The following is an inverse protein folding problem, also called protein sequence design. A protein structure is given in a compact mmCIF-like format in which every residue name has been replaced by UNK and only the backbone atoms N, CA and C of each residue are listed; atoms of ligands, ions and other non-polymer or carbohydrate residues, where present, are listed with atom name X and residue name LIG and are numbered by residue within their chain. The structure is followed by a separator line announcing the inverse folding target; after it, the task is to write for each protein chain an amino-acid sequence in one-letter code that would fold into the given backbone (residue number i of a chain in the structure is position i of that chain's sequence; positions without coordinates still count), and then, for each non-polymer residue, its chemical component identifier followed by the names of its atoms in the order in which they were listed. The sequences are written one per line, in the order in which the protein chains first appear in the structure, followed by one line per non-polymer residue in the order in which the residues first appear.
data_IF_406456229689
#
_entry.id   IF_406456229689
#
_cell.length_a   1.000
_cell.length_b   1.000
_cell.length_c   1.000
_cell.angle_alpha   90.00
_cell.angle_beta   90.00
_cell.angle_gamma   90.00
#
_symmetry.space_group_name_H-M   'P 1'
#
loop_
_entity.id
_entity.type
_entity.pdbx_description
1 polymer ?
#
# COMPACT_ATOMS: atom_id res chain seq x y z
N UNK A 1 -41.31 11.45 15.80
CA UNK A 1 -41.12 10.02 15.62
C UNK A 1 -41.57 9.09 14.49
N UNK A 2 -40.87 8.27 14.19
CA UNK A 2 -41.33 7.25 12.79
C UNK A 2 -40.77 6.07 12.47
N UNK A 3 -41.42 5.36 13.07
CA UNK A 3 -40.81 3.79 13.35
C UNK A 3 -40.21 3.29 11.68
N UNK A 4 -39.09 2.73 12.05
CA UNK A 4 -38.55 1.73 11.44
C UNK A 4 -38.74 0.41 11.38
N UNK A 5 -39.87 -0.26 10.60
CA UNK A 5 -40.22 -1.68 10.60
C UNK A 5 -39.04 -2.45 9.54
N UNK A 6 -38.31 -3.33 10.99
CA UNK A 6 -37.69 -4.66 10.24
C UNK A 6 -38.45 -5.36 9.50
N UNK A 7 -37.93 -6.05 8.02
CA UNK A 7 -38.84 -7.18 7.92
C UNK A 7 -38.02 -8.31 7.76
N UNK A 8 -38.76 -9.59 8.25
CA UNK A 8 -37.80 -10.94 8.62
C UNK A 8 -37.81 -11.37 6.95
N UNK A 9 -36.75 -12.08 7.08
CA UNK A 9 -36.68 -13.19 6.15
C UNK A 9 -36.96 -14.43 5.76
N UNK A 10 -38.06 -14.27 4.87
CA UNK A 10 -39.17 -15.53 4.46
C UNK A 10 -40.21 -15.47 4.06
N UNK A 11 -40.49 -14.10 2.90
CA UNK A 11 -41.60 -14.50 2.74
C UNK A 11 -42.04 -15.07 0.73
N UNK A 12 -42.72 -15.88 0.81
CA UNK A 12 -43.16 -16.23 -0.67
C UNK A 12 -43.52 -15.34 -1.35
N UNK A 13 -43.23 -15.55 -3.02
CA UNK A 13 -43.09 -14.28 -3.57
C UNK A 13 -44.60 -14.31 -4.58
N UNK A 14 -45.17 -12.94 -3.60
CA UNK A 14 -46.35 -12.54 -3.94
C UNK A 14 -46.46 -10.95 -5.20
N UNK A 15 -46.44 -11.68 -6.40
CA UNK A 15 -46.44 -10.77 -7.26
C UNK A 15 -47.71 -9.89 -7.01
N UNK A 16 -47.84 -8.86 -6.96
CA UNK A 16 -48.93 -7.54 -7.19
C UNK A 16 -48.53 -6.15 -8.07
N UNK A 17 -49.00 -6.26 -9.60
CA UNK A 17 -48.76 -5.38 -10.34
C UNK A 17 -50.19 -4.07 -9.61
N UNK A 18 -50.02 -3.32 -9.96
CA UNK A 18 -51.30 -2.04 -9.77
C UNK A 18 -51.63 -1.95 -11.25
N UNK A 19 -53.08 -1.97 -11.97
CA UNK A 19 -53.36 -2.21 -13.19
C UNK A 19 -52.82 -0.88 -14.44
N UNK A 20 -52.12 -0.98 -14.92
CA UNK A 20 -51.25 0.14 -15.76
C UNK A 20 -52.29 0.52 -16.99
N UNK A 21 -53.12 0.96 -16.98
CA UNK A 21 -53.42 1.26 -18.68
C UNK A 21 -52.36 1.34 -19.96
N UNK A 22 -52.82 0.11 -20.48
CA UNK A 22 -52.20 0.12 -22.05
C UNK A 22 -51.96 1.32 -23.06
N UNK A 23 -50.98 1.90 -22.85
CA UNK A 23 -50.84 3.19 -23.92
C UNK A 23 -50.59 2.65 -25.37
N UNK A 24 -52.05 3.03 -25.97
CA UNK A 24 -52.06 2.73 -27.02
C UNK A 24 -50.56 3.16 -28.61
N UNK A 25 -50.14 2.07 -29.04
CA UNK A 25 -48.79 2.88 -29.74
C UNK A 25 -49.90 3.02 -31.57
N UNK A 26 -49.46 4.65 -31.44
CA UNK A 26 -50.14 5.02 -32.40
C UNK A 26 -51.46 5.13 -33.16
N UNK A 27 -52.01 6.42 -34.01
CA UNK A 27 -53.45 5.98 -34.63
C UNK A 27 -53.37 4.56 -35.13
N UNK A 28 -54.43 3.78 -35.06
CA UNK A 28 -54.99 2.75 -35.96
C UNK A 28 -55.88 4.03 -36.76
N UNK A 29 -55.82 4.37 -37.74
CA UNK A 29 -56.31 4.45 -38.62
C UNK A 29 -57.98 4.33 -38.66
N UNK A 30 -59.33 5.15 -38.58
CA UNK A 30 -60.25 4.61 -37.86
C UNK A 30 -61.08 4.72 -39.63
N UNK A 31 -60.86 4.30 -40.35
CA UNK A 31 -61.67 4.69 -41.54
C UNK A 31 -61.57 2.99 -42.79
N UNK A 32 -62.64 2.24 -42.23
CA UNK A 32 -62.34 0.82 -43.27
C UNK A 32 -63.03 1.61 -44.04
N UNK A 33 -63.19 1.77 -45.31
CA UNK A 33 -63.75 2.48 -46.60
C UNK A 33 -64.62 0.67 -47.16
N UNK A 34 -65.72 0.72 -47.28
CA UNK A 34 -66.33 -0.55 -47.13
C UNK A 34 -67.00 -0.80 -48.90
N UNK A 35 -65.94 -2.33 -49.38
CA UNK A 35 -66.40 -2.95 -50.19
C UNK A 35 -66.42 -4.64 -50.12
N UNK A 36 -68.22 -4.82 -49.38
CA UNK A 36 -68.82 -6.51 -49.71
C UNK A 36 -67.44 -7.41 -49.52
N UNK A 37 -67.79 -8.15 -48.56
CA UNK A 37 -67.77 -9.96 -48.19
C UNK A 37 -69.03 -10.46 -48.86
N UNK A 38 -68.86 -11.65 -48.96
CA UNK A 38 -68.26 -13.00 -47.87
C UNK A 38 -67.63 -14.05 -49.08
N UNK A 39 -67.46 -15.32 -48.78
CA UNK A 39 -66.92 -16.00 -47.62
C UNK A 39 -65.57 -16.80 -47.88
N UNK A 40 -64.64 -17.13 -47.23
CA UNK A 40 -64.49 -17.87 -45.86
C UNK A 40 -63.90 -18.10 -44.54
N UNK A 41 -64.38 -17.78 -43.39
CA UNK A 41 -63.71 -17.34 -41.96
C UNK A 41 -62.60 -18.86 -42.28
N UNK A 42 -61.54 -18.50 -42.23
CA UNK A 42 -60.46 -19.16 -41.49
C UNK A 42 -59.91 -18.25 -40.42
N UNK A 43 -60.01 -19.03 -39.14
CA UNK A 43 -59.03 -17.80 -37.91
C UNK A 43 -57.59 -17.53 -37.81
N UNK A 44 -57.47 -16.41 -38.24
CA UNK A 44 -56.17 -16.62 -38.80
C UNK A 44 -55.22 -16.41 -37.61
N UNK A 45 -54.93 -17.73 -37.17
CA UNK A 45 -53.73 -18.17 -36.56
C UNK A 45 -52.19 -17.48 -36.52
N UNK A 46 -52.20 -16.82 -35.64
CA UNK A 46 -50.68 -16.00 -35.61
C UNK A 46 -49.54 -16.90 -35.09
N UNK A 47 -49.14 -16.79 -36.64
CA UNK A 47 -48.31 -17.78 -37.06
C UNK A 47 -46.84 -17.65 -36.07
N UNK A 48 -47.03 -18.82 -35.20
CA UNK A 48 -45.78 -18.56 -33.98
C UNK A 48 -44.43 -18.89 -34.87
N UNK A 49 -43.74 -19.19 -36.20
CA UNK A 49 -42.50 -18.31 -36.46
C UNK A 49 -42.54 -17.50 -36.69
N UNK A 50 -43.05 -16.24 -36.19
CA UNK A 50 -43.28 -14.60 -36.24
C UNK A 50 -43.45 -13.91 -34.56
N UNK A 51 -43.45 -15.10 -33.99
CA UNK A 51 -44.09 -14.68 -32.11
C UNK A 51 -42.49 -14.25 -32.14
N UNK A 52 -42.52 -13.12 -31.09
CA UNK A 52 -41.30 -12.92 -30.78
C UNK A 52 -41.04 -13.15 -29.40
N UNK A 53 -41.74 -13.85 -28.92
CA UNK A 53 -42.06 -14.64 -27.28
C UNK A 53 -41.59 -16.01 -27.60
N UNK A 54 -41.57 -16.52 -28.93
CA UNK A 54 -41.37 -17.95 -29.17
C UNK A 54 -39.95 -17.87 -29.84
N UNK A 55 -38.89 -18.73 -28.65
CA UNK A 55 -37.48 -18.54 -28.78
C UNK A 55 -37.35 -19.74 -29.65
N UNK A 56 -36.91 -19.63 -30.64
CA UNK A 56 -36.21 -21.03 -31.73
C UNK A 56 -34.83 -21.24 -31.70
N UNK A 57 -34.41 -22.22 -30.86
CA UNK A 57 -32.88 -23.09 -30.58
C UNK A 57 -32.63 -22.83 -29.37
N UNK A 58 -31.37 -23.37 -29.09
CA UNK A 58 -31.05 -24.09 -28.26
C UNK A 58 -31.27 -22.96 -26.58
N UNK A 59 -32.19 -23.09 -25.56
CA UNK A 59 -32.37 -22.31 -24.48
C UNK A 59 -31.15 -21.50 -23.74
N UNK A 60 -30.30 -22.59 -23.59
CA UNK A 60 -28.92 -22.94 -22.73
C UNK A 60 -28.13 -21.52 -23.09
N UNK A 61 -28.21 -21.12 -24.23
CA UNK A 61 -27.39 -19.96 -24.91
C UNK A 61 -28.08 -18.44 -24.17
N UNK A 62 -29.20 -18.23 -23.77
CA UNK A 62 -29.49 -17.66 -23.63
C UNK A 62 -29.36 -16.60 -22.35
N UNK A 63 -28.22 -15.52 -22.41
CA UNK A 63 -27.67 -14.69 -21.70
C UNK A 63 -28.83 -13.63 -20.61
N UNK A 64 -29.50 -14.28 -20.47
CA UNK A 64 -30.53 -13.69 -19.31
C UNK A 64 -29.67 -12.96 -18.29
N UNK A 65 -29.34 -11.98 -18.18
CA UNK A 65 -28.94 -11.03 -17.47
C UNK A 65 -29.91 -10.91 -16.43
N UNK A 66 -29.52 -10.93 -14.96
CA UNK A 66 -30.69 -10.52 -14.02
C UNK A 66 -31.50 -9.20 -13.84
N UNK A 67 -32.49 -8.98 -13.74
CA UNK A 67 -32.88 -7.54 -14.35
C UNK A 67 -32.99 -6.76 -13.55
N UNK A 68 -31.57 -6.90 -12.62
CA UNK A 68 -31.09 -5.54 -11.83
C UNK A 68 -29.51 -5.25 -12.50
N UNK A 69 -28.76 -6.01 -13.65
CA UNK A 69 -27.48 -5.90 -13.82
C UNK A 69 -27.78 -4.38 -14.95
N UNK A 70 -27.57 -3.44 -14.74
CA UNK A 70 -27.52 -2.40 -15.19
C UNK A 70 -26.71 -2.72 -16.47
N UNK A 71 -26.38 -2.65 -18.12
CA UNK A 71 -25.46 -2.88 -18.49
C UNK A 71 -24.53 -1.58 -19.22
N UNK A 72 -23.59 -1.76 -18.88
CA UNK A 72 -22.55 -0.33 -19.02
C UNK A 72 -22.60 0.28 -19.99
N UNK A 73 -22.92 1.84 -19.60
CA UNK A 73 -23.60 2.95 -20.28
C UNK A 73 -22.55 2.81 -22.06
N UNK A 74 -20.81 2.66 -22.17
CA UNK A 74 -20.37 2.26 -23.13
C UNK A 74 -21.03 1.27 -23.70
N UNK A 75 -20.94 0.14 -23.77
CA UNK A 75 -21.74 -0.82 -24.22
C UNK A 75 -23.27 -1.20 -24.79
N UNK A 76 -23.89 -0.10 -23.90
CA UNK A 76 -25.03 0.38 -24.66
C UNK A 76 -25.32 1.47 -25.70
N UNK A 77 -24.22 2.32 -25.68
CA UNK A 77 -23.99 3.84 -26.56
C UNK A 77 -23.30 2.87 -27.84
N UNK A 78 -22.12 1.84 -27.66
CA UNK A 78 -21.32 0.83 -29.11
C UNK A 78 -22.54 0.09 -29.92
N UNK A 79 -23.66 -0.15 -28.64
CA UNK A 79 -25.00 -1.00 -29.59
C UNK A 79 -26.23 -0.20 -30.20
N UNK A 80 -25.91 0.75 -29.72
CA UNK A 80 -26.83 2.24 -30.29
C UNK A 80 -26.54 2.46 -31.47
N UNK A 81 -24.83 2.80 -31.40
CA UNK A 81 -24.18 3.49 -32.96
C UNK A 81 -24.20 2.02 -33.92
N UNK A 82 -24.11 0.79 -33.70
CA UNK A 82 -24.39 -0.11 -34.36
C UNK A 82 -25.63 -0.18 -35.19
N UNK A 83 -26.41 -0.22 -34.62
CA UNK A 83 -28.07 -0.08 -34.98
C UNK A 83 -28.01 1.24 -35.77
N UNK A 84 -27.22 2.27 -35.23
CA UNK A 84 -27.48 3.31 -36.33
C UNK A 84 -26.66 2.85 -37.53
N UNK A 85 -25.40 2.65 -37.44
CA UNK A 85 -24.49 2.60 -39.06
C UNK A 85 -25.37 1.39 -39.88
N UNK A 86 -26.06 0.26 -39.29
CA UNK A 86 -27.02 -0.44 -39.67
C UNK A 86 -28.38 0.03 -40.57
N UNK A 87 -28.53 0.75 -39.93
CA UNK A 87 -29.84 1.56 -40.32
C UNK A 87 -29.65 2.51 -41.97
N UNK A 88 -27.96 3.23 -41.78
CA UNK A 88 -27.12 3.89 -42.58
C UNK A 88 -27.12 3.19 -43.50
N UNK A 89 -26.67 1.77 -43.46
CA UNK A 89 -25.89 0.91 -44.60
C UNK A 89 -27.24 0.34 -45.31
N UNK A 90 -28.09 -0.03 -44.83
CA UNK A 90 -29.96 0.14 -45.58
C UNK A 90 -30.49 1.23 -46.16
N UNK A 91 -30.27 2.47 -45.28
CA UNK A 91 -30.71 3.72 -46.44
C UNK A 91 -29.93 3.64 -47.84
N UNK A 92 -28.37 3.89 -47.43
CA UNK A 92 -27.90 3.70 -48.66
C UNK A 92 -27.48 2.57 -49.68
N UNK A 93 -27.96 1.46 -49.25
CA UNK A 93 -28.41 0.46 -50.36
C UNK A 93 -29.73 0.61 -51.01
N UNK A 94 -30.84 1.38 -50.06
CA UNK A 94 -31.82 1.57 -50.63
C UNK A 94 -31.98 2.82 -51.62
N UNK A 95 -30.96 3.66 -51.77
CA UNK A 95 -30.27 4.83 -52.89
C UNK A 95 -29.77 4.39 -53.83
N UNK A 96 -28.76 3.35 -53.68
CA UNK A 96 -27.66 2.65 -54.34
C UNK A 96 -28.57 2.30 -55.42
N UNK A 97 -29.78 1.69 -55.77
CA UNK A 97 -30.57 0.90 -56.27
C UNK A 97 -31.14 1.61 -57.01
N UNK A 98 -31.02 1.81 -58.80
CA UNK A 98 -31.97 2.61 -59.42
C UNK A 98 -33.52 2.11 -59.35
N UNK A 99 -34.11 2.70 -58.94
CA UNK A 99 -35.35 2.62 -58.96
C UNK A 99 -36.53 2.27 -59.69
N UNK A 100 -37.46 1.67 -59.76
CA UNK A 100 -38.12 1.44 -60.91
C UNK A 100 -38.91 2.68 -60.57
N UNK A 101 -39.41 3.37 -61.68
CA UNK A 101 -40.30 4.46 -60.80
C UNK A 101 -41.78 4.41 -60.35
N UNK A 102 -42.54 5.03 -59.65
CA UNK A 102 -43.43 4.69 -59.32
C UNK A 102 -44.68 4.83 -60.01
N UNK A 103 -45.61 3.21 -59.17
CA UNK A 103 -46.78 3.32 -60.09
C UNK A 103 -47.98 4.47 -60.35
N UNK A 104 -47.92 4.69 -61.34
CA UNK A 104 -49.18 5.83 -61.92
C UNK A 104 -50.24 5.67 -60.79
N UNK A 105 -51.31 6.60 -60.48
CA UNK A 105 -52.42 6.54 -59.92
C UNK A 105 -53.29 5.69 -59.98
N UNK A 106 -54.14 5.06 -59.48
CA UNK A 106 -54.61 3.43 -59.56
C UNK A 106 -54.32 2.56 -60.76
N UNK A 107 -53.17 2.50 -60.72
CA UNK A 107 -52.52 1.13 -61.83
C UNK A 107 -51.69 0.72 -60.80
N UNK A 108 -50.86 -0.56 -60.86
CA UNK A 108 -49.66 -1.60 -59.95
C UNK A 108 -49.03 -1.67 -61.43
N UNK A 109 -47.49 -1.89 -60.64
CA UNK A 109 -46.42 -2.40 -61.58
C UNK A 109 -46.53 -3.92 -61.42
N UNK A 110 -46.35 -4.51 -62.29
CA UNK A 110 -46.12 -6.27 -62.48
C UNK A 110 -44.85 -6.37 -63.22
N UNK A 111 -44.14 -7.04 -62.61
CA UNK A 111 -42.77 -7.92 -62.77
C UNK A 111 -43.41 -8.89 -64.24
N UNK A 112 -43.01 -8.37 -65.25
CA UNK A 112 -42.71 -8.99 -66.31
C UNK A 112 -41.34 -9.57 -66.85
N UNK A 113 -41.23 -11.19 -67.34
CA UNK A 113 -40.24 -11.82 -67.55
C UNK A 113 -39.40 -10.78 -69.32
N UNK A 114 -38.81 -9.74 -68.79
CA UNK A 114 -37.81 -9.11 -69.57
C UNK A 114 -36.33 -9.22 -69.66
N UNK A 115 -36.09 -10.55 -69.52
CA UNK A 115 -34.96 -11.81 -69.86
C UNK A 115 -34.96 -11.97 -71.45
N UNK A 116 -33.97 -12.02 -72.03
CA UNK A 116 -33.55 -12.04 -73.43
C UNK A 116 -34.20 -14.05 -73.41
N UNK A 117 -35.25 -14.24 -73.76
CA UNK A 117 -35.68 -15.53 -74.02
C UNK A 117 -35.80 -15.44 -75.55
N UNK A 118 -34.38 -15.87 -76.43
CA UNK A 118 -34.67 -16.28 -78.13
C UNK A 118 -34.79 -18.05 -78.17
N UNK A 119 -35.80 -18.07 -79.17
CA UNK A 119 -35.72 -19.41 -79.37
C UNK A 119 -35.06 -19.37 -81.11
N UNK A 120 -34.15 -20.23 -81.53
CA UNK A 120 -34.00 -20.77 -82.82
C UNK A 120 -34.47 -21.09 -84.10
N UNK A 121 -35.51 -20.37 -84.64
CA UNK A 121 -36.13 -21.39 -85.57
C UNK A 121 -35.55 -22.38 -86.77
N UNK A 122 -34.80 -23.20 -86.30
CA UNK A 122 -33.79 -24.09 -87.53
C UNK A 122 -34.72 -24.59 -88.86
N UNK A 123 -35.35 -23.59 -89.45
CA UNK A 123 -35.41 -24.38 -90.99
C UNK A 123 -35.76 -23.67 -92.30
N UNK A 124 -35.33 -24.65 -92.94
CA UNK A 124 -34.39 -23.81 -94.43
C UNK A 124 -35.59 -24.28 -95.41
N UNK A 125 -35.32 -23.07 -95.92
CA UNK A 125 -36.43 -22.71 -97.15
C UNK A 125 -35.50 -23.53 -98.27
N UNK A 126 -36.40 -24.00 -99.60
CA UNK A 126 -35.65 -24.47 -100.36
C UNK A 126 -35.75 -23.79 -101.06
N UNK A 127 -34.83 -23.51 -102.30
CA UNK A 127 -34.57 -23.08 -103.10
C UNK A 127 -34.49 -23.75 -104.75
N UNK A 128 -35.88 -23.68 -105.52
CA UNK A 128 -35.32 -24.30 -106.79
C UNK A 128 -34.98 -23.62 -107.86
N UNK A 129 -34.11 -24.06 -108.55
CA UNK A 129 -33.38 -23.78 -109.58
C UNK A 129 -34.00 -23.78 -111.34
N UNK A 130 -34.33 -22.70 -112.20
CA UNK A 130 -34.76 -23.56 -113.09
C UNK A 130 -34.88 -22.84 -114.90
N UNK A 131 -34.08 -23.94 -115.06
CA UNK A 131 -33.07 -23.71 -116.59
C UNK A 131 -33.63 -23.39 -117.60
N UNK A 132 -33.59 -22.63 -118.44
CA UNK A 132 -33.88 -22.40 -120.13
C UNK A 132 -33.30 -22.72 -121.27
N UNK A 133 -33.65 -23.57 -122.11
CA UNK A 133 -32.44 -23.89 -123.47
C UNK A 133 -33.02 -22.93 -124.57
N UNK A 134 -31.79 -22.56 -125.15
CA UNK A 134 -31.97 -21.96 -126.54
C UNK A 134 -30.48 -22.00 -126.72
N UNK A 135 -30.46 -22.38 -128.24
CA UNK A 135 -29.76 -22.50 -129.51
C UNK A 135 -28.28 -22.51 -129.59
N UNK A 136 -28.00 -23.13 -130.61
CA UNK A 136 -26.16 -22.53 -130.36
C UNK A 136 -26.03 -21.94 -131.37
N UNK A 137 -25.64 -20.32 -131.16
CA UNK A 137 -25.15 -19.30 -132.30
C UNK A 137 -24.15 -19.90 -132.93
N UNK A 138 -24.11 -19.69 -134.65
CA UNK A 138 -22.66 -19.50 -135.27
C UNK A 138 -22.06 -18.18 -134.58
N UNK A 139 -20.75 -18.63 -135.05
CA UNK A 139 -19.64 -17.33 -134.70
C UNK A 139 -19.56 -16.25 -135.63
N UNK A 140 -20.72 -14.97 -135.10
CA UNK A 140 -20.66 -13.83 -136.17
C UNK A 140 -19.48 -13.12 -135.84
N UNK A 141 -18.66 -12.63 -137.49
CA UNK A 141 -17.41 -11.69 -137.11
C UNK A 141 -17.01 -10.59 -135.82
N UNK A 142 -16.36 -10.37 -135.47
CA UNK A 142 -16.73 -9.27 -134.18
C UNK A 142 -16.85 -7.98 -135.08
N UNK A 143 -17.92 -7.33 -134.73
CA UNK A 143 -18.16 -6.45 -135.51
C UNK A 143 -17.28 -4.93 -135.10
N UNK A 144 -16.32 -4.31 -135.80
CA UNK A 144 -15.89 -3.19 -135.30
C UNK A 144 -15.74 -2.61 -134.40
N UNK A 145 -15.15 -2.47 -133.81
CA UNK A 145 -15.45 -1.19 -131.98
C UNK A 145 -15.23 0.21 -132.82
N UNK A 146 -16.81 0.42 -132.37
CA UNK A 146 -16.96 1.94 -132.93
C UNK A 146 -16.54 2.64 -131.36
N UNK A 147 -15.23 3.58 -131.84
CA UNK A 147 -14.97 4.71 -130.76
C UNK A 147 -15.13 6.03 -131.55
N UNK A 148 -15.87 6.11 -130.15
CA UNK A 148 -16.51 7.79 -130.70
C UNK A 148 -14.94 8.80 -131.14
N UNK A 149 -15.32 10.03 -132.26
CA UNK A 149 -14.47 10.55 -131.87
C UNK A 149 -15.01 11.98 -130.39
N UNK A 150 -13.67 11.72 -129.65
CA UNK A 150 -13.78 12.97 -128.80
C UNK A 150 -14.86 14.38 -129.21
N UNK A 151 -15.37 14.66 -129.30
CA UNK A 151 -15.85 16.20 -129.83
C UNK A 151 -16.46 17.12 -128.08
N UNK A 152 -15.69 17.40 -127.60
CA UNK A 152 -15.65 17.78 -126.06
C UNK A 152 -14.58 18.65 -126.62
N UNK A 153 -14.65 20.23 -125.41
CA UNK A 153 -13.76 21.13 -124.81
C UNK A 153 -13.81 20.27 -123.54
N UNK A 154 -12.27 19.84 -123.19
CA UNK A 154 -12.20 19.59 -122.11
C UNK A 154 -11.61 20.68 -121.07
N UNK A 155 -12.31 20.87 -120.05
CA UNK A 155 -11.89 22.14 -118.88
C UNK A 155 -11.90 21.26 -117.80
N UNK A 156 -10.41 21.71 -117.34
CA UNK A 156 -9.95 21.01 -115.52
C UNK A 156 -10.08 22.74 -114.93
N UNK A 157 -10.74 22.38 -113.66
CA UNK A 157 -11.26 23.36 -112.82
C UNK A 157 -10.79 22.53 -111.98
N UNK A 158 -9.64 22.84 -111.39
CA UNK A 158 -8.77 23.07 -109.77
C UNK A 158 -9.07 24.41 -109.04
N UNK A 159 -9.11 23.31 -107.56
CA UNK A 159 -8.91 24.35 -106.74
C UNK A 159 -7.98 24.17 -105.94
N UNK A 160 -7.16 25.80 -105.27
CA UNK A 160 -5.65 26.06 -105.36
C UNK A 160 -5.98 25.34 -103.71
N UNK A 161 -4.60 25.81 -102.98
CA UNK A 161 -4.60 25.62 -101.50
C UNK A 161 -5.03 26.84 -101.03
N UNK A 162 -6.24 26.77 -100.16
CA UNK A 162 -6.35 28.17 -99.58
C UNK A 162 -7.84 28.96 -100.17
N UNK A 163 -8.06 28.59 -101.30
CA UNK A 163 -9.30 28.94 -102.50
C UNK A 163 -10.79 28.59 -101.43
N UNK A 164 -10.78 28.02 -100.50
CA UNK A 164 -11.92 27.34 -100.16
C UNK A 164 -11.53 27.71 -97.85
N UNK A 165 -10.76 28.29 -98.07
CA UNK A 165 -10.44 28.29 -96.34
C UNK A 165 -10.78 30.03 -95.63
N UNK A 166 -12.16 29.20 -94.56
CA UNK A 166 -13.00 30.64 -93.83
C UNK A 166 -12.35 30.41 -92.85
N UNK A 167 -11.67 31.38 -92.29
CA UNK A 167 -10.98 31.65 -90.85
C UNK A 167 -12.13 31.60 -90.17
N UNK A 168 -13.12 32.38 -89.67
CA UNK A 168 -14.23 32.40 -89.23
C UNK A 168 -14.62 30.87 -88.43
N UNK A 169 -14.98 30.22 -89.66
CA UNK A 169 -15.17 28.55 -89.38
C UNK A 169 -13.81 27.55 -88.49
N UNK A 170 -12.69 27.64 -89.27
CA UNK A 170 -11.57 27.14 -88.64
C UNK A 170 -11.15 27.41 -87.95
N UNK A 171 -11.32 28.93 -86.89
CA UNK A 171 -11.06 29.56 -85.54
C UNK A 171 -11.34 29.13 -84.10
N UNK A 172 -12.93 28.62 -84.94
CA UNK A 172 -13.45 28.42 -83.69
C UNK A 172 -12.96 27.09 -82.93
N UNK A 173 -12.87 25.94 -83.45
CA UNK A 173 -12.11 25.16 -82.56
C UNK A 173 -10.96 25.03 -81.37
N UNK A 174 -10.21 25.84 -82.33
CA UNK A 174 -9.04 26.71 -81.93
C UNK A 174 -9.23 27.52 -80.34
N UNK A 175 -10.15 27.79 -80.98
CA UNK A 175 -10.31 29.18 -79.58
C UNK A 175 -11.21 28.31 -78.19
N UNK A 176 -12.17 27.65 -78.49
CA UNK A 176 -12.86 26.51 -77.59
C UNK A 176 -11.97 26.12 -76.99
N UNK A 177 -11.25 25.22 -77.69
CA UNK A 177 -10.28 24.74 -76.95
C UNK A 177 -9.13 25.50 -76.23
N UNK A 178 -8.48 26.26 -76.38
CA UNK A 178 -8.10 27.49 -75.58
C UNK A 178 -8.65 27.88 -74.26
N UNK A 179 -9.84 28.41 -74.56
CA UNK A 179 -10.52 29.36 -73.96
C UNK A 179 -11.53 27.86 -72.68
N UNK A 180 -11.64 27.22 -72.97
CA UNK A 180 -12.28 25.83 -72.02
C UNK A 180 -10.92 25.50 -71.11
N UNK A 181 -9.75 25.21 -72.22
CA UNK A 181 -8.68 24.87 -71.45
C UNK A 181 -7.75 25.87 -70.42
N UNK A 182 -8.11 26.95 -70.92
CA UNK A 182 -7.71 28.13 -69.67
C UNK A 182 -8.83 28.44 -68.53
N UNK A 183 -9.79 28.20 -68.63
CA UNK A 183 -11.03 28.11 -67.62
C UNK A 183 -11.19 27.09 -67.08
N UNK A 184 -10.85 25.72 -66.79
CA UNK A 184 -10.87 24.47 -66.71
C UNK A 184 -9.29 24.30 -65.56
N UNK A 185 -8.15 24.82 -66.25
CA UNK A 185 -6.69 25.37 -65.22
C UNK A 185 -7.08 26.10 -64.24
N UNK A 186 -7.65 27.36 -64.74
CA UNK A 186 -8.25 28.21 -63.60
C UNK A 186 -8.68 27.97 -62.77
N UNK A 187 -10.08 26.61 -62.70
CA UNK A 187 -10.93 26.62 -61.71
C UNK A 187 -9.98 25.36 -60.98
N UNK A 188 -9.53 24.67 -61.61
CA UNK A 188 -8.72 23.54 -60.26
C UNK A 188 -7.43 24.33 -59.95
N UNK A 189 -6.78 25.22 -60.29
CA UNK A 189 -5.87 26.01 -59.25
C UNK A 189 -6.61 27.00 -58.51
N UNK A 190 -7.58 27.43 -59.10
CA UNK A 190 -8.54 27.89 -57.66
C UNK A 190 -8.91 27.35 -56.13
N UNK A 191 -9.91 26.33 -56.85
CA UNK A 191 -9.94 24.85 -56.12
C UNK A 191 -8.54 24.66 -54.93
N UNK A 192 -7.49 24.13 -55.74
CA UNK A 192 -6.27 23.73 -54.61
C UNK A 192 -5.82 24.85 -53.63
N UNK A 193 -6.10 26.25 -54.09
CA UNK A 193 -5.90 27.28 -53.37
C UNK A 193 -6.42 27.54 -52.48
N UNK A 194 -7.97 26.94 -52.43
CA UNK A 194 -9.19 27.37 -51.28
C UNK A 194 -8.43 25.60 -50.90
N UNK A 195 -8.56 24.51 -50.88
CA UNK A 195 -8.57 23.21 -50.25
C UNK A 195 -7.00 24.17 -49.46
N UNK A 196 -6.03 24.27 -50.21
CA UNK A 196 -4.84 24.77 -49.03
C UNK A 196 -4.60 25.95 -48.23
N UNK A 197 -5.84 26.76 -48.31
CA UNK A 197 -6.24 27.48 -47.31
C UNK A 197 -6.73 26.77 -46.16
N UNK A 198 -7.76 26.36 -46.77
CA UNK A 198 -8.44 25.74 -45.36
C UNK A 198 -7.54 24.57 -44.58
N UNK A 199 -7.07 23.79 -44.98
CA UNK A 199 -5.91 22.70 -44.54
C UNK A 199 -5.10 23.60 -43.50
N UNK A 200 -4.42 24.96 -44.06
CA UNK A 200 -3.56 25.29 -42.90
C UNK A 200 -4.21 26.10 -42.16
N UNK A 201 -5.39 26.19 -42.02
CA UNK A 201 -6.29 27.23 -41.09
C UNK A 201 -6.31 25.60 -39.98
N UNK A 202 -6.79 24.64 -40.20
CA UNK A 202 -7.17 23.66 -39.69
C UNK A 202 -5.74 23.10 -38.58
N UNK A 203 -4.79 23.67 -39.67
CA UNK A 203 -3.28 22.78 -38.83
C UNK A 203 -3.19 24.08 -37.91
N UNK A 204 -3.07 25.62 -37.85
CA UNK A 204 -2.96 26.23 -37.10
C UNK A 204 -4.00 26.26 -35.82
N UNK A 205 -5.18 25.72 -36.14
CA UNK A 205 -6.32 25.46 -34.70
C UNK A 205 -5.91 24.40 -33.99
N UNK A 206 -4.87 23.35 -34.78
CA UNK A 206 -4.63 22.03 -33.89
C UNK A 206 -3.21 22.32 -33.41
N UNK A 207 -2.54 22.91 -33.93
CA UNK A 207 -1.14 23.58 -33.09
C UNK A 207 -1.41 24.35 -31.84
N UNK A 208 -2.36 25.30 -32.29
CA UNK A 208 -2.79 26.46 -31.28
C UNK A 208 -3.05 25.35 -29.84
N UNK A 209 -4.13 24.70 -30.01
CA UNK A 209 -4.59 23.62 -29.25
C UNK A 209 -3.96 22.85 -28.51
N UNK A 210 -2.56 22.62 -29.17
CA UNK A 210 -1.46 21.41 -29.03
C UNK A 210 -0.43 22.48 -27.88
N UNK A 211 -0.42 23.78 -28.38
CA UNK A 211 0.47 24.24 -27.44
C UNK A 211 -0.07 24.52 -26.01
N UNK A 212 -1.37 25.05 -26.17
CA UNK A 212 -2.04 25.15 -24.77
C UNK A 212 -1.79 23.73 -24.12
N UNK A 213 -2.09 22.86 -24.43
CA UNK A 213 -2.30 21.45 -23.64
C UNK A 213 -1.36 21.48 -23.33
N UNK A 214 -0.20 21.37 -23.99
CA UNK A 214 1.14 21.13 -24.09
C UNK A 214 1.99 22.14 -22.16
N UNK A 215 1.19 23.08 -22.79
CA UNK A 215 1.40 24.41 -21.72
C UNK A 215 0.74 23.66 -20.08
N UNK A 216 -0.33 23.22 -20.16
CA UNK A 216 -1.43 23.07 -18.70
C UNK A 216 -0.56 21.99 -18.43
N UNK A 217 -0.24 20.81 -19.31
CA UNK A 217 0.31 19.57 -19.07
C UNK A 217 1.70 19.75 -18.06
N UNK A 218 2.62 20.40 -18.99
CA UNK A 218 3.61 20.89 -18.06
C UNK A 218 3.54 22.07 -16.16
N UNK A 219 2.39 22.51 -16.62
CA UNK A 219 1.65 22.88 -15.55
C UNK A 219 1.40 22.45 -14.13
N UNK A 220 0.80 21.20 -14.94
CA UNK A 220 0.35 20.20 -13.37
C UNK A 220 1.17 19.33 -12.88
N UNK A 221 2.01 18.93 -14.39
CA UNK A 221 3.15 18.35 -13.78
C UNK A 221 4.08 18.51 -12.98
N UNK A 222 4.43 20.25 -12.74
CA UNK A 222 4.75 20.40 -11.52
C UNK A 222 4.43 20.68 -10.42
N UNK A 223 3.19 21.33 -10.79
CA UNK A 223 2.59 20.87 -9.20
C UNK A 223 2.54 19.51 -8.46
N UNK A 224 2.13 18.03 -9.62
CA UNK A 224 2.09 17.19 -8.75
C UNK A 224 3.47 16.72 -8.35
N UNK A 225 5.00 16.87 -8.71
CA UNK A 225 5.94 17.35 -8.51
C UNK A 225 6.59 17.94 -7.20
N UNK A 226 6.36 19.18 -7.02
CA UNK A 226 5.77 19.73 -5.51
C UNK A 226 5.13 18.98 -4.95
N UNK A 227 3.68 18.68 -5.13
CA UNK A 227 3.38 17.65 -3.87
C UNK A 227 3.56 17.01 -3.87
N UNK A 228 4.09 15.73 -4.55
CA UNK A 228 4.37 14.47 -4.87
C UNK A 228 6.05 14.58 -3.15
N UNK A 229 6.86 15.59 -3.84
CA UNK A 229 8.11 16.36 -3.03
C UNK A 229 7.56 16.47 -1.69
N UNK A 230 6.58 17.05 -1.57
CA UNK A 230 6.16 17.17 0.11
C UNK A 230 5.66 16.13 0.56
N UNK A 231 5.04 15.37 0.35
CA UNK A 231 4.35 13.81 0.69
C UNK A 231 5.75 13.13 0.86
N UNK A 232 6.55 13.05 0.31
CA UNK A 232 7.86 11.95 0.90
C UNK A 232 8.29 12.39 1.46
N UNK A 233 8.83 13.93 1.50
CA UNK A 233 9.09 14.84 3.13
C UNK A 233 8.68 14.34 3.99
N UNK A 234 7.36 14.63 4.06
CA UNK A 234 6.42 13.97 5.11
C UNK A 234 6.11 12.75 5.95
N UNK A 235 6.07 11.62 4.50
CA UNK A 235 6.43 10.72 5.00
C UNK A 235 7.52 9.78 5.87
N UNK A 236 8.87 10.46 5.37
CA UNK A 236 9.84 10.51 5.95
C UNK A 236 10.18 10.52 7.24
N UNK A 237 9.34 12.16 7.47
CA UNK A 237 9.28 12.48 8.58
C UNK A 237 8.27 12.02 9.49
N UNK A 238 7.02 11.19 9.45
CA UNK A 238 6.48 10.26 9.81
C UNK A 238 7.32 9.06 10.09
N UNK A 239 7.66 8.33 9.54
CA UNK A 239 8.85 7.13 9.45
C UNK A 239 9.83 7.72 10.89
N UNK A 240 9.99 8.66 10.58
CA UNK A 240 11.35 8.96 11.51
C UNK A 240 10.85 8.85 12.95
N UNK A 241 9.75 10.05 12.82
CA UNK A 241 9.18 10.49 14.52
C UNK A 241 8.29 8.39 14.93
N UNK A 242 7.86 8.00 13.93
CA UNK A 242 7.25 6.81 14.49
C UNK A 242 8.41 5.61 14.55
N UNK A 243 9.77 5.40 14.34
CA UNK A 243 11.07 4.69 14.96
C UNK A 243 11.15 5.65 16.33
N UNK A 244 11.43 6.63 16.48
CA UNK A 244 11.94 7.08 17.92
C UNK A 244 10.57 6.86 18.99
N UNK A 245 10.07 7.37 18.74
CA UNK A 245 8.65 6.69 19.61
C UNK A 245 8.26 5.25 19.86
N UNK A 246 8.81 4.48 19.04
CA UNK A 246 8.94 2.64 19.33
C UNK A 246 9.96 2.73 20.54
N UNK A 247 11.50 3.78 19.88
CA UNK A 247 12.67 3.48 20.88
C UNK A 247 12.32 4.16 21.89
N UNK A 248 11.81 5.01 22.48
CA UNK A 248 11.34 5.77 23.37
C UNK A 248 10.36 4.84 24.32
N UNK A 249 9.57 4.11 23.60
CA UNK A 249 8.43 3.13 23.98
C UNK A 249 9.04 2.22 24.63
N UNK A 250 10.22 1.56 23.84
CA UNK A 250 10.95 0.47 24.18
C UNK A 250 11.66 0.80 25.93
N UNK A 251 12.49 1.99 25.75
CA UNK A 251 13.35 2.36 26.66
C UNK A 251 12.34 2.88 28.29
N UNK A 252 11.21 3.30 27.73
CA UNK A 252 10.05 3.44 28.98
C UNK A 252 9.36 2.02 30.06
N UNK A 253 9.43 1.45 28.63
CA UNK A 253 8.61 -0.34 29.06
C UNK A 253 10.41 -1.24 30.15
N UNK A 254 11.52 -1.26 29.68
CA UNK A 254 12.76 -1.29 29.71
C UNK A 254 13.11 -0.65 31.09
N UNK A 255 13.11 0.26 31.48
CA UNK A 255 12.61 1.62 33.02
C UNK A 255 11.84 0.97 33.73
N UNK A 256 10.76 0.48 33.56
CA UNK A 256 9.48 0.44 34.31
C UNK A 256 9.65 -1.30 34.67
N UNK A 257 10.22 -1.71 34.54
CA UNK A 257 10.19 -3.10 34.15
C UNK A 257 11.73 -3.65 35.28
N UNK A 258 12.51 -3.03 35.01
CA UNK A 258 13.64 -2.91 35.66
C UNK A 258 13.37 -2.18 37.28
N UNK A 259 12.48 -1.10 37.10
CA UNK A 259 12.00 -0.84 38.35
C UNK A 259 11.08 -1.72 39.28
N UNK A 260 10.46 -2.25 38.80
CA UNK A 260 9.31 -3.30 39.64
C UNK A 260 10.30 -4.39 39.74
N UNK A 261 10.86 -4.70 38.98
CA UNK A 261 11.73 -6.15 39.26
C UNK A 261 13.00 -5.83 40.75
N UNK A 262 13.18 -4.85 40.89
CA UNK A 262 14.09 -4.42 41.52
C UNK A 262 13.67 -4.18 42.98
N UNK A 263 12.57 -3.51 43.00
CA UNK A 263 11.68 -3.19 44.20
C UNK A 263 11.43 -4.35 44.66
N UNK A 264 11.02 -5.48 43.97
CA UNK A 264 10.54 -6.64 44.76
C UNK A 264 11.90 -7.67 45.09
N UNK A 265 13.05 -7.56 44.44
CA UNK A 265 14.84 -8.34 44.70
C UNK A 265 15.23 -7.55 45.74
N UNK A 266 15.11 -6.01 46.40
CA UNK A 266 16.11 -5.67 47.01
C UNK A 266 15.55 -5.98 48.14
N UNK A 267 14.09 -5.97 48.68
CA UNK A 267 13.86 -6.98 49.62
C UNK A 267 13.88 -8.26 50.09
N UNK A 268 13.97 -8.77 49.14
CA UNK A 268 13.72 -10.44 48.82
C UNK A 268 15.33 -11.05 49.17
N UNK A 269 16.95 -10.03 48.40
CA UNK A 269 17.57 -10.43 48.50
C UNK A 269 18.16 -10.12 50.32
N UNK A 270 17.99 -8.85 50.79
CA UNK A 270 17.79 -8.46 52.21
C UNK A 270 17.15 -9.15 53.17
N UNK A 271 16.36 -9.64 53.19
CA UNK A 271 15.71 -10.46 53.66
C UNK A 271 16.44 -11.68 53.32
N UNK A 272 16.68 -12.66 52.82
CA UNK A 272 17.69 -13.85 52.74
C UNK A 272 19.08 -13.91 53.11
N UNK A 273 19.47 -12.55 52.98
CA UNK A 273 21.05 -12.05 54.17
C UNK A 273 21.02 -12.94 55.44
N UNK A 274 19.62 -11.85 55.56
CA UNK A 274 19.30 -11.51 57.36
C UNK A 274 19.25 -13.38 58.27
N UNK A 275 17.87 -13.66 57.27
CA UNK A 275 17.73 -15.31 57.48
C UNK A 275 19.17 -16.03 57.67
N UNK A 276 19.80 -15.84 56.51
CA UNK A 276 20.74 -16.51 56.29
C UNK A 276 22.13 -15.88 57.54
N UNK A 277 22.21 -14.89 58.77
CA UNK A 277 22.67 -14.39 59.66
C UNK A 277 24.19 -13.18 59.18
N UNK A 278 24.03 -13.04 57.61
CA UNK A 278 24.66 -12.15 57.28
C UNK A 278 25.13 -10.53 57.85
N UNK A 279 23.66 -10.15 58.21
CA UNK A 279 23.38 -8.92 58.89
C UNK A 279 23.38 -9.27 60.57
N UNK A 280 24.25 -9.12 61.38
CA UNK A 280 24.40 -9.25 62.43
C UNK A 280 24.49 -7.92 63.13
N UNK A 281 24.31 -7.67 64.92
CA UNK A 281 24.15 -6.75 65.50
C UNK A 281 25.72 -6.43 65.90
N UNK A 282 26.64 -5.37 65.51
CA UNK A 282 28.05 -5.48 66.06
C UNK A 282 28.45 -5.49 67.29
N UNK A 283 27.18 -4.98 68.13
CA UNK A 283 27.10 -4.87 69.65
C UNK A 283 26.89 -6.62 70.32
N UNK A 284 25.90 -7.36 69.70
CA UNK A 284 25.49 -8.32 70.40
C UNK A 284 26.37 -9.42 69.83
N UNK A 285 26.98 -9.44 68.18
CA UNK A 285 28.82 -10.15 68.05
C UNK A 285 29.57 -9.36 68.80
N UNK A 286 29.82 -8.13 69.43
CA UNK A 286 31.41 -7.90 70.20
C UNK A 286 30.98 -8.66 71.83
N UNK A 287 29.33 -8.76 72.13
CA UNK A 287 29.28 -9.43 73.76
C UNK A 287 29.69 -10.55 73.21
N UNK A 288 29.03 -11.64 72.47
CA UNK A 288 29.17 -12.81 72.76
C UNK A 288 30.80 -13.64 72.59
N UNK A 289 31.53 -12.51 71.55
CA UNK A 289 32.85 -13.00 71.08
C UNK A 289 33.80 -12.57 72.33
N UNK A 290 33.45 -11.41 72.54
CA UNK A 290 34.42 -10.68 73.47
C UNK A 290 34.43 -10.38 74.90
N UNK A 291 33.12 -10.05 75.36
CA UNK A 291 32.42 -9.92 76.88
C UNK A 291 32.07 -11.40 77.68
N UNK A 292 31.33 -12.07 76.45
CA UNK A 292 31.09 -13.11 77.24
C UNK A 292 32.21 -14.26 77.58
N UNK A 293 33.32 -14.54 76.68
CA UNK A 293 34.35 -15.29 77.19
C UNK A 293 35.43 -14.21 78.57
N UNK A 294 35.18 -13.58 78.30
CA UNK A 294 36.28 -12.23 79.62
C UNK A 294 35.65 -12.50 80.69
N UNK A 295 33.58 -12.75 80.75
CA UNK A 295 33.00 -12.76 82.10
C UNK A 295 33.28 -14.17 82.49
N UNK A 296 33.61 -15.20 81.53
CA UNK A 296 33.40 -16.49 81.56
C UNK A 296 34.55 -17.19 82.83
N UNK A 297 35.91 -16.27 82.05
CA UNK A 297 37.31 -16.36 82.75
C UNK A 297 37.54 -16.00 83.88
N UNK A 298 36.37 -14.71 83.91
CA UNK A 298 36.66 -14.08 85.49
C UNK A 298 35.90 -13.75 86.20
N UNK A 299 34.97 -15.33 86.21
CA UNK A 299 34.00 -15.69 87.10
C UNK A 299 34.86 -16.68 87.29
N UNK A 300 35.55 -17.93 86.50
CA UNK A 300 36.30 -18.84 86.34
C UNK A 300 37.43 -18.58 87.50
N UNK A 301 38.33 -17.53 87.13
CA UNK A 301 39.21 -16.69 88.60
C UNK A 301 38.75 -16.74 89.69
N UNK A 302 37.57 -15.89 89.72
CA UNK A 302 37.12 -15.79 91.29
C UNK A 302 36.65 -17.52 91.93
N UNK A 303 36.24 -18.34 91.23
CA UNK A 303 35.32 -19.70 91.29
C UNK A 303 36.64 -20.38 92.12
N UNK A 304 37.95 -20.39 91.23
CA UNK A 304 39.24 -20.56 91.24
C UNK A 304 40.06 -20.46 92.77
N UNK A 305 39.53 -19.15 92.92
CA UNK A 305 40.58 -18.53 94.23
C UNK A 305 39.59 -19.07 95.21
N UNK A 306 37.93 -18.97 95.58
CA UNK A 306 37.63 -19.91 96.15
C UNK A 306 37.81 -21.04 96.67
N UNK A 307 37.89 -21.69 95.65
CA UNK A 307 38.34 -22.84 95.56
C UNK A 307 39.65 -23.55 96.24
N UNK A 308 41.13 -22.64 95.78
CA UNK A 308 41.98 -22.27 96.72
C UNK A 308 41.77 -21.80 97.96
N UNK A 309 40.83 -20.68 98.26
CA UNK A 309 40.78 -20.37 99.75
C UNK A 309 40.28 -21.55 101.00
N UNK A 310 39.48 -22.39 100.21
CA UNK A 310 39.05 -23.36 100.84
C UNK A 310 39.74 -24.37 100.98
N UNK A 311 40.73 -24.51 99.81
CA UNK A 311 41.61 -26.21 100.03
C UNK A 311 42.60 -25.37 101.10
N UNK A 312 43.17 -24.28 101.17
CA UNK A 312 44.17 -23.80 102.20
C UNK A 312 43.50 -23.39 103.69
N UNK A 313 42.50 -23.44 103.60
CA UNK A 313 41.35 -22.96 104.82
C UNK A 313 41.77 -24.69 105.70
N UNK A 314 40.81 -25.59 104.71
CA UNK A 314 41.22 -26.92 104.68
C UNK A 314 42.27 -27.93 104.83
N UNK A 315 43.11 -27.15 105.04
CA UNK A 315 44.83 -27.74 104.81
C UNK A 315 45.15 -26.84 106.57
N UNK A 316 44.70 -25.98 106.61
CA UNK A 316 45.25 -24.99 108.38
C UNK A 316 44.32 -25.92 109.33
N UNK A 317 43.02 -26.30 108.84
CA UNK A 317 41.86 -26.76 109.93
C UNK A 317 42.64 -28.34 110.38
N UNK A 318 43.32 -28.85 109.03
CA UNK A 318 44.54 -30.05 109.47
C UNK A 318 45.55 -30.40 110.10
N UNK A 319 46.17 -29.07 109.92
CA UNK A 319 47.17 -28.62 110.68
C UNK A 319 47.14 -28.49 112.45
N UNK A 320 46.01 -27.44 112.66
CA UNK A 320 45.84 -27.20 114.10
C UNK A 320 45.00 -28.55 114.54
N UNK A 321 44.14 -29.13 113.47
CA UNK A 321 44.13 -30.47 114.59
C UNK A 321 45.09 -31.75 114.39
N UNK A 322 46.26 -31.35 113.72
CA UNK A 322 47.35 -32.29 113.91
C UNK A 322 47.93 -31.74 115.27
N UNK A 323 48.25 -30.19 115.06
CA UNK A 323 48.69 -29.93 116.71
C UNK A 323 48.51 -30.28 117.79
N UNK A 324 47.27 -30.10 117.54
CA UNK A 324 46.80 -30.30 118.58
C UNK A 324 46.42 -31.95 119.30
N UNK A 325 46.44 -32.59 117.71
CA UNK A 325 46.83 -34.18 119.01
C UNK A 325 47.90 -34.44 119.54
N UNK A 326 49.08 -33.49 118.95
CA UNK A 326 50.31 -33.58 118.95
C UNK A 326 50.57 -33.06 120.61
N UNK A 327 49.92 -31.82 120.84
CA UNK A 327 49.86 -31.12 121.99
C UNK A 327 49.10 -32.41 123.29
N UNK A 328 48.21 -33.02 122.78
CA UNK A 328 47.34 -33.96 123.84
C UNK A 328 48.07 -34.70 123.97
N UNK A 329 48.83 -35.37 123.46
CA UNK A 329 49.90 -36.40 123.33
C UNK A 329 51.36 -36.07 123.95
N UNK A 330 51.48 -34.92 123.85
CA UNK A 330 53.16 -34.39 124.74
C UNK A 330 52.46 -34.10 126.22
N UNK A 331 50.91 -33.78 126.22
CA UNK A 331 50.28 -33.70 127.83
C UNK A 331 49.95 -35.02 128.66
N UNK A 332 49.94 -36.05 127.51
CA UNK A 332 50.03 -37.37 128.19
C UNK A 332 50.92 -38.00 128.64
N UNK A 333 51.99 -37.40 127.86
CA UNK A 333 53.54 -37.99 128.19
C UNK A 333 54.40 -37.58 129.42
N UNK A 334 53.60 -35.77 129.65
CA UNK A 334 53.90 -35.06 130.68
C UNK A 334 53.20 -35.14 131.84
N UNK A 335 52.20 -36.09 131.45
CA UNK A 335 51.37 -36.58 132.45
C UNK A 335 51.89 -37.64 133.61
N UNK A 336 52.72 -38.71 132.85
CA UNK A 336 53.04 -39.90 132.79
C UNK A 336 54.58 -39.71 133.61
N UNK A 337 55.35 -38.71 132.99
CA UNK A 337 56.76 -38.04 133.90
C UNK A 337 56.32 -37.64 135.23
N UNK A 338 54.94 -36.65 135.43
CA UNK A 338 54.47 -36.24 136.59
C UNK A 338 54.67 -37.32 137.45
N UNK A 339 53.61 -38.26 137.18
CA UNK A 339 53.24 -39.61 138.36
C UNK A 339 54.35 -40.72 138.34
N UNK A 340 55.76 -40.37 137.69
CA UNK A 340 56.33 -41.26 138.42
C UNK A 340 58.23 -40.34 138.94
N UNK A 341 57.72 -39.25 139.39
CA UNK A 341 58.89 -38.84 140.15
C UNK A 341 58.28 -37.78 141.09
N UNK A 342 59.16 -38.18 142.31
CA UNK A 342 58.08 -37.70 143.64
C UNK A 342 59.08 -36.53 144.28
N UNK A 343 58.26 -35.71 144.82
CA UNK A 343 58.92 -34.65 146.11
C UNK A 343 60.43 -33.91 146.61
N UNK A 344 60.60 -32.47 146.09
CA UNK A 344 60.87 -31.79 147.15
C UNK A 344 60.71 -30.65 147.22
N UNK A 345 61.10 -29.89 148.41
CA UNK A 345 60.43 -28.20 148.97
C UNK A 345 61.46 -27.57 148.79
N UNK A 346 61.38 -26.08 147.82
CA UNK A 346 63.12 -25.54 147.98
C UNK A 346 61.97 -23.89 147.68
N UNK A 347 62.39 -23.12 148.37
CA UNK A 347 62.08 -21.30 147.83
C UNK A 347 62.88 -21.11 147.13
N UNK A 348 62.65 -20.08 146.42
CA UNK A 348 63.20 -18.45 145.86
C UNK A 348 62.14 -18.27 144.86
N UNK A 349 61.34 -16.90 145.10
CA UNK A 349 61.91 -15.12 145.06
C UNK A 349 62.27 -14.55 143.55
N UNK A 350 61.69 -13.79 143.46
CA UNK A 350 62.90 -12.93 142.40
C UNK A 350 61.70 -13.13 140.72
N UNK A 351 61.21 -12.28 140.29
CA UNK A 351 61.29 -10.41 139.97
C UNK A 351 60.65 -10.61 138.91
N UNK A 352 60.02 -9.35 139.35
CA UNK A 352 59.79 -8.20 137.91
C UNK A 352 59.47 -8.34 136.64
N UNK A 353 58.36 -7.90 135.81
CA UNK A 353 57.53 -6.92 135.93
C UNK A 353 57.73 -5.91 134.88
N UNK A 354 56.80 -4.98 134.50
CA UNK A 354 56.87 -4.09 133.24
C UNK A 354 56.69 -4.65 131.55
N UNK A 355 55.44 -4.16 131.08
CA UNK A 355 54.52 -3.28 130.82
C UNK A 355 54.05 -3.20 129.30
N UNK A 356 52.98 -2.17 129.47
CA UNK A 356 52.70 -0.49 129.57
C UNK A 356 53.32 -0.10 128.27
N UNK A 357 53.28 0.73 127.56
CA UNK A 357 52.03 1.36 127.10
C UNK A 357 51.95 1.67 125.47
N UNK A 358 50.78 2.52 125.09
CA UNK A 358 50.08 2.95 124.45
C UNK A 358 50.57 3.42 122.79
N UNK A 359 49.72 3.95 122.57
CA UNK A 359 49.87 5.05 121.53
C UNK A 359 50.54 5.29 119.70
N UNK A 360 49.87 5.02 119.18
CA UNK A 360 49.64 6.40 117.75
C UNK A 360 50.44 6.73 117.04
N UNK A 361 50.51 6.71 115.55
CA UNK A 361 50.63 7.89 115.38
C UNK A 361 49.66 7.79 113.48
N UNK A 362 49.15 9.21 113.21
CA UNK A 362 48.20 9.55 112.37
C UNK A 362 49.44 10.31 111.77
N UNK A 363 49.22 10.40 110.60
CA UNK A 363 49.38 11.24 109.53
C UNK A 363 48.71 11.10 107.72
N UNK A 364 48.43 12.04 107.37
CA UNK A 364 47.73 12.24 105.85
C UNK A 364 48.38 12.42 104.71
N UNK A 365 47.93 12.97 103.37
CA UNK A 365 48.24 13.74 102.57
C UNK A 365 49.39 12.84 101.49
N UNK A 366 48.43 12.87 99.94
CA UNK A 366 49.04 12.49 98.67
C UNK A 366 49.84 14.04 98.44
N UNK A 367 49.45 14.28 96.67
CA UNK A 367 49.08 13.65 95.60
C UNK A 367 49.71 13.82 94.37
N UNK A 368 49.07 12.67 93.07
CA UNK A 368 48.71 13.14 92.06
C UNK A 368 50.10 13.48 91.28
N UNK A 369 50.16 12.68 90.15
CA UNK A 369 50.99 13.25 89.31
C UNK A 369 50.27 12.76 87.73
N UNK A 370 50.60 13.77 86.20
CA UNK A 370 49.69 14.00 85.01
C UNK A 370 50.33 13.05 84.03
N UNK A 371 49.38 13.21 82.79
CA UNK A 371 49.95 12.16 81.56
C UNK A 371 50.07 13.49 80.71
N UNK A 372 51.57 13.12 80.28
CA UNK A 372 51.70 13.49 78.99
C UNK A 372 51.56 13.67 78.01
N UNK A 373 51.49 14.48 76.87
CA UNK A 373 51.15 14.62 75.20
C UNK A 373 52.23 14.18 74.43
N UNK A 374 51.66 14.08 73.26
CA UNK A 374 51.99 14.28 71.79
C UNK A 374 51.98 12.71 70.62
N UNK A 375 51.11 12.64 70.23
CA UNK A 375 51.09 13.13 68.50
C UNK A 375 51.91 12.30 67.45
N UNK A 376 51.49 12.01 66.81
CA UNK A 376 51.96 11.84 64.93
C UNK A 376 50.80 10.90 64.25
N UNK A 377 50.33 11.81 63.02
CA UNK A 377 50.13 11.26 61.68
C UNK A 377 49.75 9.78 61.08
N UNK A 378 48.67 9.23 60.66
CA UNK A 378 48.96 10.07 59.00
C UNK A 378 47.70 9.30 58.28
N UNK A 379 46.58 10.07 57.29
CA UNK A 379 45.78 10.11 56.83
C UNK A 379 45.10 8.86 56.36
N UNK A 380 43.73 8.89 55.61
CA UNK A 380 43.22 10.07 54.97
C UNK A 380 41.37 10.10 54.51
N UNK A 381 40.70 10.70 54.16
CA UNK A 381 41.06 11.55 53.05
C UNK A 381 39.38 11.58 52.21
N UNK A 382 38.77 13.13 51.87
CA UNK A 382 37.95 13.31 50.59
C UNK A 382 37.08 14.61 51.24
N UNK A 383 37.38 15.45 50.45
CA UNK A 383 36.56 17.08 50.66
C UNK A 383 35.31 16.68 49.93
N UNK A 384 34.24 17.18 50.49
CA UNK A 384 33.31 17.38 49.26
C UNK A 384 33.64 18.90 48.85
N UNK A 385 33.58 19.33 47.54
CA UNK A 385 33.51 20.03 46.71
C UNK A 385 32.93 19.82 45.96
N UNK A 386 31.26 21.24 45.73
CA UNK A 386 30.34 21.28 44.92
C UNK A 386 31.19 21.84 43.59
N UNK A 387 31.10 20.74 42.27
CA UNK A 387 30.99 21.94 41.37
C UNK A 387 29.73 21.80 40.34
N UNK A 388 29.49 22.80 39.53
CA UNK A 388 28.10 23.04 38.92
C UNK A 388 28.36 22.18 37.67
N UNK A 389 27.79 21.27 37.24
CA UNK A 389 28.00 20.82 35.56
C UNK A 389 27.49 22.00 34.53
N UNK A 390 27.89 22.38 33.75
CA UNK A 390 27.92 23.41 32.91
C UNK A 390 26.97 22.73 31.65
N UNK A 391 25.58 23.82 31.46
CA UNK A 391 24.99 23.48 30.26
C UNK A 391 25.44 23.27 28.66
N UNK A 392 25.59 22.25 28.32
CA UNK A 392 26.13 21.52 27.37
C UNK A 392 25.15 22.13 26.21
N UNK A 393 25.30 23.33 25.25
CA UNK A 393 24.70 23.52 23.97
C UNK A 393 24.59 22.69 23.30
N UNK A 394 23.48 22.62 22.48
CA UNK A 394 23.24 21.44 21.58
C UNK A 394 23.56 22.23 19.90
N UNK A 395 24.81 22.02 19.21
CA UNK A 395 24.99 23.03 17.96
C UNK A 395 24.19 21.85 17.36
N UNK A 396 23.37 22.94 16.58
CA UNK A 396 22.39 22.89 15.01
C UNK A 396 23.72 22.78 13.86
N UNK A 397 23.40 21.52 13.46
CA UNK A 397 24.32 21.10 12.35
C UNK A 397 22.76 21.23 11.21
N UNK A 398 22.97 22.32 10.38
CA UNK A 398 21.94 22.51 9.13
C UNK A 398 22.25 21.24 8.35
N UNK A 399 21.99 20.38 7.73
CA UNK A 399 22.43 20.20 6.11
C UNK A 399 21.32 21.16 5.27
N UNK A 400 22.59 21.51 4.38
CA UNK A 400 22.35 22.34 3.25
C UNK A 400 22.13 21.01 2.40
N UNK A 401 21.38 21.71 1.42
CA UNK A 401 20.78 20.67 -0.11
C UNK A 401 21.97 20.62 -1.26
N UNK A 402 22.24 18.94 -1.45
CA UNK A 402 23.21 18.89 -2.24
C UNK A 402 22.60 18.87 -3.78
N UNK A 403 22.84 19.64 -4.84
CA UNK A 403 22.78 20.02 -5.85
C UNK A 403 22.95 19.10 -7.12
N UNK A 404 21.78 17.92 -7.08
CA UNK A 404 21.64 16.92 -8.48
C UNK A 404 21.59 17.41 -9.60
N UNK A 405 23.39 17.90 -10.04
CA UNK A 405 23.20 18.39 -11.71
C UNK A 405 22.81 16.96 -12.51
N UNK A 406 21.59 17.17 -12.86
CA UNK A 406 21.25 15.95 -14.09
C UNK A 406 21.93 15.94 -15.15
N UNK A 407 22.61 15.92 -15.87
CA UNK A 407 23.49 16.26 -17.03
C UNK A 407 22.66 15.32 -18.06
N UNK A 408 21.62 16.01 -18.55
CA UNK A 408 20.52 15.66 -19.92
C UNK A 408 21.78 15.94 -20.94
N UNK A 409 22.31 14.96 -21.42
CA UNK A 409 23.28 14.86 -22.70
C UNK A 409 22.12 14.57 -23.52
N UNK A 410 21.23 15.08 -24.77
CA UNK A 410 20.44 14.52 -26.03
C UNK A 410 21.36 14.39 -26.96
N UNK A 411 22.16 13.67 -27.23
CA UNK A 411 22.74 13.44 -28.57
C UNK A 411 21.31 13.14 -29.55
N UNK A 412 21.45 14.03 -30.35
CA UNK A 412 20.88 14.40 -31.41
C UNK A 412 21.46 13.46 -32.98
N UNK A 413 20.66 12.47 -33.41
CA UNK A 413 21.72 11.76 -34.58
C UNK A 413 21.13 12.77 -35.82
N UNK A 414 21.94 13.07 -36.29
CA UNK A 414 22.06 13.50 -37.47
C UNK A 414 21.94 12.60 -39.17
N UNK A 415 21.09 12.45 -38.71
CA UNK A 415 20.47 11.90 -40.72
C UNK A 415 20.62 12.57 -42.13
N UNK A 416 20.96 12.13 -43.15
CA UNK A 416 21.48 12.20 -44.12
C UNK A 416 20.50 11.77 -45.21
#
# INVERSE_FOLDING_TARGET
MAATLVKPPNSTYTFSSQPKAVQQQGPRQKFRQSVVNPPDESTTFGNLMYDRRVIRGNTYALHTLPAHAQPDPIEVQRQQEAKRRALARRKAREQIRTRTPEPVHNRKNIDVQTELYLEELSDRIEEADVDVQTDAFLDRPPSPLFIPQSTGKDIATQIEAGDLFDFDLEVKPIVETLVGKTIEQALIEVAEEEELADIREQQREYEEIRNAELIELQRLEEQERRLRAEKDRRMKQAQEALRLEQDVAQKIAARAFAKSYLQDLVPSVFNNLRENGYFYDPVEHEIETSFMPWLMEKTMTQVNQLVLGRTILDSIIRDVVNQRIDDYQNLEETLKKVIEGGIDMGTSTGDIAHGLEQNTDRLELGPGELIPTTENNTNDGGETTTSALQYGKLDEVADEPEEEQTNTGEDVPDEQ
#
